data_IF_021271853900
#
_entry.id   IF_021271853900
#
_cell.length_a   1.000
_cell.length_b   1.000
_cell.length_c   1.000
_cell.angle_alpha   90.00
_cell.angle_beta   90.00
_cell.angle_gamma   90.00
#
_symmetry.space_group_name_H-M   'P 1'
#
loop_
_entity.id
_entity.type
_entity.pdbx_description
1 polymer ?
#
# COMPACT_ATOMS: atom_id res chain seq x y z
N UNK A 1 23.69 1.48 -71.39
CA UNK A 1 22.33 0.25 -72.34
C UNK A 1 22.83 -1.18 -72.50
N UNK A 2 21.87 -1.80 -71.24
CA UNK A 2 21.06 -2.69 -71.45
C UNK A 2 19.88 -3.25 -70.66
N UNK A 3 19.34 -4.29 -71.33
CA UNK A 3 18.54 -4.95 -70.90
C UNK A 3 17.01 -4.69 -70.52
N UNK A 4 15.96 -4.97 -70.69
CA UNK A 4 14.59 -5.39 -69.93
C UNK A 4 15.25 -6.98 -69.67
N UNK A 5 14.46 -7.35 -68.63
CA UNK A 5 13.82 -8.14 -68.07
C UNK A 5 12.60 -8.76 -67.64
N UNK A 6 12.03 -8.90 -68.33
CA UNK A 6 10.59 -9.90 -67.80
C UNK A 6 9.74 -9.65 -66.25
N UNK A 7 8.49 -9.54 -66.59
CA UNK A 7 8.06 -9.64 -65.45
C UNK A 7 7.25 -10.66 -65.45
N UNK A 8 7.04 -12.23 -64.59
CA UNK A 8 5.93 -12.73 -64.84
C UNK A 8 4.21 -12.34 -63.81
N UNK A 9 3.12 -12.97 -64.37
CA UNK A 9 1.81 -12.87 -64.15
C UNK A 9 1.92 -14.05 -63.44
N UNK A 10 1.07 -13.80 -62.17
CA UNK A 10 0.52 -15.26 -61.82
C UNK A 10 -0.39 -14.66 -61.07
N UNK A 11 -1.81 -15.60 -62.09
CA UNK A 11 -3.14 -15.18 -61.63
C UNK A 11 -3.28 -16.53 -60.48
N UNK A 12 -3.92 -16.00 -59.29
CA UNK A 12 -4.78 -16.83 -58.65
C UNK A 12 -6.25 -16.39 -58.31
N UNK A 13 -7.30 -17.15 -58.37
CA UNK A 13 -8.57 -17.66 -58.82
C UNK A 13 -9.18 -17.66 -57.39
N UNK A 14 -9.99 -16.74 -57.00
CA UNK A 14 -11.18 -16.56 -56.12
C UNK A 14 -11.79 -18.02 -56.25
N UNK A 15 -11.78 -18.59 -54.86
CA UNK A 15 -13.05 -19.20 -54.77
C UNK A 15 -13.45 -19.64 -52.77
N UNK A 16 -14.31 -19.40 -52.37
CA UNK A 16 -14.00 -19.39 -50.40
C UNK A 16 -15.41 -20.17 -50.27
N UNK A 17 -14.27 -21.27 -49.24
CA UNK A 17 -15.52 -22.54 -48.11
C UNK A 17 -15.31 -22.15 -46.99
N UNK A 18 -16.08 -21.61 -45.98
CA UNK A 18 -16.55 -22.38 -44.90
C UNK A 18 -15.80 -22.76 -43.73
N UNK A 19 -15.69 -22.33 -42.44
CA UNK A 19 -16.18 -21.88 -40.83
C UNK A 19 -16.12 -23.24 -41.43
N UNK A 20 -15.26 -23.57 -40.11
CA UNK A 20 -15.85 -24.60 -38.60
C UNK A 20 -14.87 -24.47 -37.43
N UNK A 21 -15.68 -24.46 -36.37
CA UNK A 21 -14.92 -24.26 -35.43
C UNK A 21 -14.73 -25.59 -34.43
N UNK A 22 -13.24 -25.29 -33.75
CA UNK A 22 -12.61 -26.28 -32.78
C UNK A 22 -12.16 -25.48 -31.60
N UNK A 23 -12.64 -25.49 -30.12
CA UNK A 23 -11.80 -24.68 -28.99
C UNK A 23 -11.22 -25.60 -28.15
N UNK A 24 -10.40 -25.96 -27.91
CA UNK A 24 -9.62 -26.70 -26.96
C UNK A 24 -8.07 -26.78 -26.31
N UNK A 25 -7.86 -26.67 -25.00
CA UNK A 25 -6.98 -26.57 -24.55
C UNK A 25 -5.60 -27.00 -24.53
N UNK A 26 -4.55 -25.42 -24.37
CA UNK A 26 -3.44 -25.77 -24.00
C UNK A 26 -3.00 -25.24 -22.07
N UNK A 27 -2.38 -26.43 -21.56
CA UNK A 27 -1.74 -26.72 -20.14
C UNK A 27 -1.16 -27.48 -20.48
N UNK A 28 0.28 -27.55 -20.71
CA UNK A 28 1.33 -28.54 -20.08
C UNK A 28 2.82 -27.84 -19.86
N UNK A 29 2.74 -28.03 -17.99
CA UNK A 29 3.76 -28.64 -17.47
C UNK A 29 5.30 -27.89 -17.75
N UNK A 30 5.71 -27.01 -17.04
CA UNK A 30 7.31 -27.09 -17.01
C UNK A 30 7.83 -27.24 -16.09
N UNK A 31 8.59 -28.32 -15.20
CA UNK A 31 9.01 -28.68 -13.76
C UNK A 31 9.71 -28.18 -13.28
N UNK A 32 10.16 -28.38 -12.23
CA UNK A 32 10.98 -28.02 -11.01
C UNK A 32 12.79 -28.51 -11.20
N UNK A 33 13.44 -27.67 -10.92
CA UNK A 33 15.05 -28.01 -11.07
C UNK A 33 15.98 -27.06 -9.90
N UNK A 34 15.47 -26.43 -8.48
CA UNK A 34 16.27 -26.06 -8.10
C UNK A 34 17.12 -26.62 -6.99
N UNK A 35 18.38 -26.98 -6.35
CA UNK A 35 18.83 -27.61 -5.25
C UNK A 35 19.31 -26.60 -4.20
N UNK A 36 19.21 -26.72 -3.19
CA UNK A 36 19.56 -25.67 -1.97
C UNK A 36 21.31 -25.59 -2.10
N UNK A 37 22.35 -24.33 -1.82
CA UNK A 37 23.27 -24.54 -1.27
C UNK A 37 23.28 -23.81 -0.10
N UNK A 38 23.30 -24.50 0.65
CA UNK A 38 23.82 -23.77 2.28
C UNK A 38 24.65 -23.60 2.60
N UNK A 39 24.83 -22.18 2.47
CA UNK A 39 25.87 -21.28 2.87
C UNK A 39 25.78 -20.60 4.71
N UNK A 40 26.74 -20.87 5.28
CA UNK A 40 26.91 -20.72 6.57
C UNK A 40 27.26 -18.77 6.58
N UNK A 41 26.07 -18.44 7.88
CA UNK A 41 25.88 -17.08 7.84
C UNK A 41 25.89 -16.54 9.49
N UNK A 42 27.22 -15.99 9.89
CA UNK A 42 27.45 -15.06 11.20
C UNK A 42 26.30 -14.76 11.45
N UNK A 43 25.17 -14.45 12.52
CA UNK A 43 24.13 -14.01 13.08
C UNK A 43 24.07 -12.48 13.03
N UNK A 44 23.58 -11.85 11.32
CA UNK A 44 23.13 -10.72 11.75
C UNK A 44 21.33 -10.50 11.83
N UNK A 45 21.39 -9.68 13.23
CA UNK A 45 19.68 -9.83 13.54
C UNK A 45 18.62 -9.24 12.28
N UNK A 46 18.09 -10.38 11.88
CA UNK A 46 16.61 -10.23 10.59
C UNK A 46 15.50 -9.55 11.80
N UNK A 47 14.52 -9.05 11.01
CA UNK A 47 13.21 -9.10 11.68
C UNK A 47 12.50 -10.42 11.42
N UNK A 48 12.27 -11.25 12.47
CA UNK A 48 10.95 -12.58 12.46
C UNK A 48 9.81 -11.60 11.39
N UNK A 49 9.33 -12.81 10.67
CA UNK A 49 8.10 -12.97 10.55
C UNK A 49 6.74 -12.92 11.20
N UNK A 50 7.42 -12.72 12.71
CA UNK A 50 6.43 -13.26 13.67
C UNK A 50 6.92 -11.81 15.04
N UNK A 51 7.50 -10.86 14.40
CA UNK A 51 8.40 -10.05 15.31
C UNK A 51 7.55 -9.78 16.51
N UNK A 52 7.33 -9.70 17.93
CA UNK A 52 7.27 -9.27 18.64
C UNK A 52 6.98 -7.35 19.02
N UNK A 53 6.61 -6.99 19.07
CA UNK A 53 6.50 -5.14 19.06
C UNK A 53 7.70 -5.01 19.92
N UNK A 54 8.20 -3.66 19.52
CA UNK A 54 9.58 -2.88 20.10
C UNK A 54 8.69 -2.85 21.25
N UNK A 55 10.09 -3.17 22.20
CA UNK A 55 9.80 -2.98 24.10
C UNK A 55 10.53 -1.38 24.01
N UNK A 56 11.24 -0.99 23.37
CA UNK A 56 12.71 0.28 23.18
C UNK A 56 11.92 1.26 21.87
N UNK A 57 12.01 2.35 22.27
CA UNK A 57 11.88 3.99 21.55
C UNK A 57 12.85 4.30 20.90
N UNK A 58 12.90 4.52 19.74
CA UNK A 58 13.89 5.31 18.76
C UNK A 58 13.74 6.81 19.26
N UNK A 59 15.32 7.55 19.61
CA UNK A 59 15.76 8.77 20.00
C UNK A 59 15.32 9.81 18.63
N UNK A 60 15.33 8.96 17.33
CA UNK A 60 15.94 10.36 16.09
C UNK A 60 15.06 9.37 14.79
N UNK A 61 14.34 10.32 14.23
CA UNK A 61 13.96 9.39 12.80
C UNK A 61 14.59 8.18 12.34
N UNK A 62 16.37 8.59 12.45
CA UNK A 62 17.04 7.34 12.07
C UNK A 62 16.81 6.13 13.02
N UNK A 63 16.60 6.04 13.88
CA UNK A 63 16.69 5.16 15.14
C UNK A 63 15.31 4.77 15.43
N UNK A 64 14.08 5.23 14.82
CA UNK A 64 12.95 4.95 14.90
C UNK A 64 12.61 3.39 14.79
N UNK A 65 12.60 3.05 15.92
CA UNK A 65 11.95 1.43 16.32
C UNK A 65 10.64 1.07 15.41
N UNK A 66 10.95 -0.11 14.61
CA UNK A 66 9.91 0.10 13.59
C UNK A 66 9.16 -1.21 14.46
N UNK A 67 7.56 -1.09 13.74
CA UNK A 67 6.69 -2.93 14.02
C UNK A 67 5.47 -2.04 13.07
N UNK A 68 4.62 -3.45 13.08
CA UNK A 68 3.73 -3.19 11.92
C UNK A 68 2.53 -2.85 12.67
N UNK A 69 1.59 -2.59 11.83
CA UNK A 69 -0.30 -2.11 12.30
C UNK A 69 -0.69 -3.43 12.93
N UNK A 70 -1.48 -3.06 13.97
CA UNK A 70 -2.00 -3.78 14.56
C UNK A 70 -1.18 -4.31 15.92
N UNK A 71 -0.15 -3.88 15.89
CA UNK A 71 1.21 -4.60 16.99
C UNK A 71 0.80 -3.52 17.84
N UNK A 72 1.32 -3.50 19.17
CA UNK A 72 1.53 -2.57 20.35
C UNK A 72 2.82 -2.81 20.80
N UNK A 73 3.89 -1.21 20.20
CA UNK A 73 4.76 -1.16 20.84
C UNK A 73 5.00 -0.53 21.83
N UNK A 74 6.12 -0.78 22.83
CA UNK A 74 5.91 0.34 23.86
C UNK A 74 7.25 0.81 24.45
N UNK A 75 7.75 1.56 25.19
CA UNK A 75 9.17 1.96 26.10
C UNK A 75 8.92 2.00 26.91
N UNK A 76 10.09 2.27 27.91
CA UNK A 76 10.44 3.07 29.20
C UNK A 76 11.33 4.36 28.68
N UNK A 77 10.62 5.39 29.62
CA UNK A 77 11.61 6.62 28.95
C UNK A 77 11.72 7.51 30.37
N UNK A 78 12.08 8.74 29.49
CA UNK A 78 11.84 10.08 30.51
C UNK A 78 11.18 11.02 30.06
N UNK A 79 10.29 11.62 31.26
CA UNK A 79 9.45 13.38 30.72
C UNK A 79 10.45 14.12 30.13
N UNK A 80 10.59 14.63 29.05
CA UNK A 80 11.26 15.70 27.95
C UNK A 80 12.10 14.62 27.02
N UNK A 81 11.88 13.32 26.88
CA UNK A 81 12.43 12.88 25.84
C UNK A 81 11.28 12.90 24.19
N UNK A 82 11.93 12.48 23.69
CA UNK A 82 11.53 12.42 21.71
C UNK A 82 11.73 10.95 21.66
N UNK A 83 10.68 10.28 21.63
CA UNK A 83 10.23 8.55 21.37
C UNK A 83 9.71 8.91 19.77
N UNK A 84 10.33 7.99 19.08
CA UNK A 84 10.18 7.85 17.90
C UNK A 84 9.95 6.04 17.39
N UNK A 85 8.73 6.07 16.86
CA UNK A 85 8.54 4.81 15.92
C UNK A 85 8.26 4.60 14.00
N UNK A 86 8.63 3.80 13.78
CA UNK A 86 7.77 3.86 12.71
C UNK A 86 6.88 2.51 12.03
N UNK A 87 5.97 2.73 11.03
CA UNK A 87 5.24 1.96 10.42
C UNK A 87 4.92 1.87 9.37
N UNK A 88 4.79 0.79 8.31
CA UNK A 88 4.26 0.74 6.99
C UNK A 88 2.98 1.64 6.94
N UNK A 89 2.35 2.21 6.00
CA UNK A 89 1.31 2.42 5.33
C UNK A 89 0.65 2.75 3.97
N UNK A 90 -0.02 1.64 3.26
CA UNK A 90 -0.12 1.76 1.95
C UNK A 90 -1.34 2.58 1.39
N UNK A 91 -1.73 2.56 0.45
CA UNK A 91 -2.87 2.96 -0.44
C UNK A 91 -3.99 2.54 0.22
N UNK A 92 -5.10 3.69 0.23
CA UNK A 92 -6.10 3.13 0.74
C UNK A 92 -6.18 2.64 2.29
N UNK A 93 -5.36 2.94 2.97
CA UNK A 93 -5.30 2.74 4.32
C UNK A 93 -5.96 4.10 4.82
N UNK A 94 -6.44 3.98 5.88
CA UNK A 94 -6.58 5.64 6.71
C UNK A 94 -6.47 5.02 8.25
N UNK A 95 -4.61 4.69 8.70
CA UNK A 95 -4.05 4.75 9.87
C UNK A 95 -4.65 5.64 11.20
N UNK A 96 -4.59 4.85 11.98
CA UNK A 96 -4.97 6.03 13.10
C UNK A 96 -3.88 5.39 14.51
N UNK A 97 -3.09 6.44 14.79
CA UNK A 97 -1.97 6.28 15.94
C UNK A 97 -2.74 6.59 17.16
N UNK A 98 -2.31 5.72 18.35
CA UNK A 98 -3.20 6.16 19.23
C UNK A 98 -1.62 6.00 20.50
N UNK A 99 -1.37 6.88 21.48
CA UNK A 99 -0.23 6.84 22.23
C UNK A 99 -0.80 7.12 23.92
N UNK A 100 -0.88 6.01 24.97
CA UNK A 100 -1.25 5.71 26.03
C UNK A 100 0.24 5.39 27.00
N UNK A 101 0.47 7.08 27.64
CA UNK A 101 1.48 7.25 28.54
C UNK A 101 1.14 7.24 30.13
N UNK A 102 1.83 6.54 30.98
CA UNK A 102 1.60 6.27 32.44
C UNK A 102 2.56 7.50 32.88
N UNK A 103 2.31 8.07 33.67
CA UNK A 103 2.87 9.61 34.17
C UNK A 103 3.03 9.23 35.56
N UNK A 104 4.60 9.42 35.77
CA UNK A 104 5.13 9.29 37.37
C UNK A 104 4.21 9.93 38.27
N UNK A 105 3.94 9.01 39.86
CA UNK A 105 3.18 9.41 40.59
C UNK A 105 4.13 10.56 40.89
N UNK A 106 5.23 10.90 40.92
CA UNK A 106 6.53 12.10 41.48
C UNK A 106 6.22 13.37 40.75
N UNK A 107 5.04 13.44 39.67
CA UNK A 107 4.93 14.54 39.20
C UNK A 107 4.17 16.09 39.82
N UNK A 108 4.33 16.68 39.84
CA UNK A 108 4.45 18.06 40.82
C UNK A 108 3.54 19.26 39.89
N UNK A 109 3.49 18.70 38.94
CA UNK A 109 2.78 20.13 37.72
C UNK A 109 2.24 19.41 36.54
N UNK A 110 1.34 20.40 36.05
CA UNK A 110 0.91 19.56 34.59
C UNK A 110 2.03 19.47 33.75
N UNK A 111 1.37 18.41 32.81
CA UNK A 111 2.36 18.52 31.51
C UNK A 111 1.71 18.23 30.21
N UNK A 112 2.01 18.95 28.79
CA UNK A 112 1.21 19.10 28.38
C UNK A 112 2.02 17.83 26.99
N UNK A 113 1.28 17.02 26.21
CA UNK A 113 2.14 16.31 25.52
C UNK A 113 1.06 16.09 24.18
N UNK A 114 2.35 15.55 23.27
CA UNK A 114 2.27 15.85 21.61
C UNK A 114 2.29 14.75 21.03
N UNK A 115 1.21 14.19 19.98
CA UNK A 115 1.71 12.96 19.38
C UNK A 115 2.11 13.51 17.91
N UNK A 116 3.30 13.57 17.44
CA UNK A 116 3.14 14.04 15.32
C UNK A 116 3.06 12.74 14.80
N UNK A 117 2.73 12.72 13.74
CA UNK A 117 3.21 11.71 12.41
C UNK A 117 3.34 12.39 11.66
N UNK A 118 4.66 11.87 10.76
CA UNK A 118 5.49 12.23 9.61
C UNK A 118 5.43 11.31 8.48
N UNK A 119 5.56 11.56 7.31
CA UNK A 119 5.83 10.89 6.50
C UNK A 119 7.34 10.47 5.76
N UNK A 120 7.35 9.43 5.05
CA UNK A 120 8.78 9.29 4.84
C UNK A 120 9.79 10.44 3.77
N UNK A 121 9.35 11.72 3.98
CA UNK A 121 9.74 13.15 3.78
C UNK A 121 9.86 14.10 4.80
N UNK A 122 9.50 13.20 5.63
CA UNK A 122 9.73 13.62 6.93
C UNK A 122 8.88 15.61 7.06
N UNK A 123 7.57 14.95 6.20
CA UNK A 123 6.51 16.38 5.83
C UNK A 123 5.64 15.70 7.29
N UNK A 124 5.23 16.87 8.38
CA UNK A 124 4.16 16.46 9.10
C UNK A 124 2.61 16.45 8.76
N UNK A 125 2.38 14.88 9.28
CA UNK A 125 1.26 14.68 8.63
C UNK A 125 0.02 15.24 9.62
N UNK A 126 -1.54 15.96 8.93
CA UNK A 126 -2.49 16.69 9.94
C UNK A 126 -3.38 15.34 9.97
N UNK A 127 -4.04 15.53 11.64
CA UNK A 127 -4.56 14.19 12.00
C UNK A 127 -6.08 14.72 11.25
N UNK A 128 -6.74 14.38 10.92
CA UNK A 128 -8.24 14.49 10.43
C UNK A 128 -9.10 13.94 11.60
N UNK A 129 -9.05 13.15 12.31
CA UNK A 129 -9.43 13.14 14.08
C UNK A 129 -8.22 12.75 14.85
N UNK A 130 -8.82 12.92 16.61
CA UNK A 130 -8.52 12.37 17.30
C UNK A 130 -7.55 13.99 18.07
N UNK A 131 -7.32 13.31 19.66
CA UNK A 131 -6.78 14.46 20.03
C UNK A 131 -5.11 14.42 19.85
N UNK A 132 -4.18 15.19 19.51
CA UNK A 132 -2.89 15.25 19.62
C UNK A 132 -1.80 15.77 19.92
N UNK A 133 -2.93 16.72 20.98
CA UNK A 133 -2.07 17.41 21.73
C UNK A 133 -2.75 17.52 23.33
N UNK A 134 -2.94 16.78 24.31
CA UNK A 134 -3.33 16.54 25.49
C UNK A 134 -2.60 17.44 26.77
N UNK A 135 -3.23 18.00 27.75
CA UNK A 135 -2.72 18.55 28.98
C UNK A 135 -3.03 17.65 30.08
N UNK A 136 -2.72 17.10 30.78
CA UNK A 136 -2.51 16.44 32.03
C UNK A 136 -2.51 16.77 33.53
N UNK A 137 -3.01 16.98 33.95
CA UNK A 137 -2.60 17.50 35.77
C UNK A 137 -1.98 17.18 36.27
N UNK A 138 -1.68 17.53 37.53
CA UNK A 138 -0.42 17.23 38.18
C UNK A 138 -0.88 15.95 39.40
N UNK A 139 -2.17 15.33 39.10
CA UNK A 139 -2.74 13.95 39.89
C UNK A 139 -2.98 12.94 38.36
N UNK A 140 -2.88 13.68 37.35
CA UNK A 140 -3.26 12.79 36.11
C UNK A 140 -2.04 11.08 36.08
N UNK A 141 -2.79 10.21 36.05
CA UNK A 141 -1.97 8.89 35.99
C UNK A 141 -1.84 8.50 34.94
N UNK A 142 -2.38 8.82 33.79
CA UNK A 142 -2.14 8.52 32.42
C UNK A 142 -2.48 9.61 31.10
N UNK A 143 -2.37 9.93 30.20
CA UNK A 143 -2.68 10.64 29.67
C UNK A 143 -2.83 9.93 27.45
N UNK A 144 -4.04 10.24 26.67
CA UNK A 144 -4.06 9.42 26.04
C UNK A 144 -4.37 10.46 24.70
N UNK A 145 -3.31 10.18 24.16
CA UNK A 145 -3.47 10.90 22.60
C UNK A 145 -4.05 9.99 21.80
N UNK A 146 -4.90 10.62 20.53
CA UNK A 146 -4.70 9.77 19.02
C UNK A 146 -4.84 10.92 17.97
N UNK A 147 -4.31 10.08 16.57
CA UNK A 147 -4.20 10.86 15.55
C UNK A 147 -4.26 9.93 14.29
N UNK A 148 -5.86 10.21 13.96
CA UNK A 148 -6.16 9.13 12.82
C UNK A 148 -5.89 10.38 11.52
N UNK A 149 -5.29 9.64 10.34
CA UNK A 149 -4.48 10.73 9.43
C UNK A 149 -5.78 10.55 8.25
N UNK A 150 -5.54 11.04 7.00
CA UNK A 150 -6.31 10.89 6.07
C UNK A 150 -5.78 9.70 5.42
N UNK A 151 -6.93 9.68 4.56
CA UNK A 151 -6.69 8.11 3.70
C UNK A 151 -5.64 8.19 2.90
N UNK A 152 -4.15 7.54 3.05
CA UNK A 152 -3.40 7.46 2.17
C UNK A 152 -4.09 7.37 0.71
N UNK A 153 -3.27 8.16 -0.03
CA UNK A 153 -3.80 8.16 -1.69
C UNK A 153 -2.29 7.50 -2.58
N UNK A 154 -2.78 6.62 -3.13
CA UNK A 154 -1.53 6.21 -4.66
C UNK A 154 -1.14 6.84 -4.87
N UNK A 155 -1.61 8.37 -5.01
CA UNK A 155 -0.66 9.68 -5.87
C UNK A 155 -1.51 10.85 -5.66
N UNK A 156 -0.62 12.30 -5.13
CA UNK A 156 -0.87 13.36 -5.18
C UNK A 156 -0.55 14.20 -5.94
N UNK A 157 -0.50 15.57 -6.66
CA UNK A 157 -0.47 16.40 -6.85
C UNK A 157 0.97 17.39 -6.27
N UNK A 158 1.90 18.13 -6.39
CA UNK A 158 2.95 18.08 -5.76
C UNK A 158 2.38 19.69 -4.70
N UNK A 159 1.36 20.39 -4.78
CA UNK A 159 1.56 21.02 -3.51
C UNK A 159 0.06 20.59 -2.33
N UNK A 160 -0.15 19.17 -2.65
CA UNK A 160 -0.54 18.68 -1.75
C UNK A 160 -0.32 18.42 -0.85
N UNK A 161 -0.92 18.27 0.42
CA UNK A 161 -0.41 17.60 1.54
C UNK A 161 -1.19 16.14 1.79
N UNK A 162 -1.77 15.36 0.90
CA UNK A 162 -1.97 14.59 0.99
C UNK A 162 -1.10 13.08 1.17
N UNK A 163 -1.72 12.61 2.16
CA UNK A 163 -0.84 11.24 3.17
C UNK A 163 -0.38 10.17 1.82
N UNK A 164 0.38 9.76 1.13
CA UNK A 164 1.14 8.66 0.35
C UNK A 164 1.63 7.51 1.25
N UNK A 165 1.87 6.83 -0.08
CA UNK A 165 2.14 5.26 0.54
C UNK A 165 3.48 5.23 0.62
N UNK A 166 4.11 4.82 1.94
CA UNK A 166 5.15 4.60 2.07
C UNK A 166 5.73 4.37 4.15
N UNK A 167 6.94 4.54 4.81
CA UNK A 167 7.25 4.47 6.17
C UNK A 167 6.51 6.05 6.44
N UNK A 168 6.04 5.53 7.99
CA UNK A 168 5.40 7.11 8.36
C UNK A 168 6.26 6.88 9.68
N UNK A 169 6.38 8.15 10.55
CA UNK A 169 7.44 8.50 11.70
C UNK A 169 6.34 8.92 12.66
N UNK A 170 6.32 7.95 13.69
CA UNK A 170 5.69 8.72 15.00
C UNK A 170 6.53 9.57 15.62
N UNK A 171 6.18 10.48 16.52
CA UNK A 171 7.02 11.35 17.31
C UNK A 171 6.28 11.84 18.40
N UNK A 172 6.20 11.05 19.93
CA UNK A 172 6.00 11.30 21.04
C UNK A 172 6.44 12.32 21.89
N UNK A 173 6.01 13.20 22.65
CA UNK A 173 7.07 14.19 23.22
C UNK A 173 5.99 15.05 24.09
N UNK A 174 7.08 15.94 24.91
CA UNK A 174 6.23 17.00 26.11
C UNK A 174 6.40 18.23 25.63
N UNK A 175 5.39 19.01 25.21
CA UNK A 175 5.37 20.43 24.95
C UNK A 175 5.60 21.66 25.99
N UNK A 176 4.81 21.29 26.97
CA UNK A 176 5.28 21.95 28.17
C UNK A 176 5.18 20.81 29.82
N UNK A 177 6.41 21.14 29.73
CA UNK A 177 6.70 20.40 31.33
C UNK A 177 7.59 21.75 32.24
N UNK A 178 7.53 21.09 33.39
CA UNK A 178 8.23 22.23 34.55
C UNK A 178 9.66 21.05 34.40
N UNK A 179 10.36 22.50 34.76
CA UNK A 179 12.30 22.38 34.99
C UNK A 179 11.74 21.24 36.09
N UNK A 180 10.78 21.44 36.97
CA UNK A 180 11.31 19.86 38.30
C UNK A 180 10.61 18.92 38.20
N UNK A 181 10.27 18.28 36.81
CA UNK A 181 9.81 17.17 36.60
C UNK A 181 10.19 16.44 34.96
N UNK A 182 11.11 17.41 34.46
CA UNK A 182 12.24 16.77 33.46
C UNK A 182 13.02 15.25 34.27
N UNK A 183 12.87 14.49 33.35
CA UNK A 183 13.60 12.99 33.82
C UNK A 183 13.25 12.48 34.40
N UNK A 184 11.80 12.14 34.86
CA UNK A 184 10.97 11.44 35.65
C UNK A 184 10.42 10.16 34.71
N UNK A 185 10.54 9.10 35.33
CA UNK A 185 9.82 7.91 34.86
C UNK A 185 8.73 7.76 34.15
N UNK A 186 8.64 7.15 32.86
CA UNK A 186 7.71 7.48 32.14
C UNK A 186 7.62 5.47 31.17
N UNK A 187 6.35 5.63 31.36
CA UNK A 187 5.73 4.16 30.01
C UNK A 187 5.00 4.42 29.59
N UNK A 188 5.41 4.25 28.01
CA UNK A 188 4.50 4.40 27.39
C UNK A 188 4.64 3.32 26.13
N UNK A 189 2.36 3.36 25.69
CA UNK A 189 2.29 2.50 24.61
C UNK A 189 1.77 2.64 23.42
N UNK A 190 2.28 2.61 22.40
CA UNK A 190 2.11 2.72 20.97
C UNK A 190 1.62 1.69 20.35
N UNK A 191 -0.02 2.06 19.71
CA UNK A 191 -0.78 1.14 19.05
C UNK A 191 -1.01 2.00 17.30
N UNK A 192 -0.81 1.32 16.34
CA UNK A 192 -1.53 1.65 14.94
C UNK A 192 -2.25 0.89 14.67
N UNK A 193 -3.92 0.82 14.51
CA UNK A 193 -4.90 0.62 13.54
C UNK A 193 -4.86 1.21 12.33
N UNK A 194 -5.67 0.05 11.50
CA UNK A 194 -5.49 0.81 10.30
C UNK A 194 -7.47 0.63 9.18
N UNK A 195 -8.00 1.53 9.25
CA UNK A 195 -9.19 1.19 8.34
C UNK A 195 -8.76 0.85 6.43
N UNK A 196 -9.05 -0.08 5.55
CA UNK A 196 -9.63 0.08 4.56
C UNK A 196 -10.60 0.42 4.34
N UNK A 197 -10.24 1.47 3.58
CA UNK A 197 -10.96 2.48 2.88
C UNK A 197 -11.76 1.66 1.69
N UNK A 198 -11.06 1.08 0.70
CA UNK A 198 -11.09 0.09 -0.70
C UNK A 198 -11.70 1.47 -1.60
N UNK A 199 -12.19 1.02 -2.62
CA UNK A 199 -12.27 1.78 -3.99
C UNK A 199 -12.90 2.79 -4.02
N UNK A 200 -13.67 3.72 -2.87
CA UNK A 200 -13.99 4.67 -2.41
C UNK A 200 -13.46 6.26 -2.10
N UNK A 201 -12.05 5.56 -2.02
CA UNK A 201 -10.75 7.19 -2.25
C UNK A 201 -9.65 6.28 -2.94
N UNK A 202 -9.92 5.25 -3.89
CA UNK A 202 -9.32 5.06 -4.94
C UNK A 202 -9.25 6.22 -6.04
N UNK A 203 -7.66 6.67 -6.16
CA UNK A 203 -7.52 7.62 -7.51
C UNK A 203 -6.70 7.10 -8.75
N UNK A 204 -7.37 7.20 -9.64
CA UNK A 204 -6.77 7.05 -10.81
C UNK A 204 -5.40 7.82 -11.01
N UNK A 205 -4.37 6.99 -10.16
CA UNK A 205 -2.65 7.07 -10.42
C UNK A 205 -1.75 6.74 -9.14
N UNK A 206 -0.80 6.20 -9.47
CA UNK A 206 0.34 5.57 -8.25
C UNK A 206 1.38 6.16 -8.28
N UNK A 207 2.11 6.51 -7.45
CA UNK A 207 3.78 6.64 -6.91
C UNK A 207 4.70 5.41 -7.52
N UNK A 208 5.51 5.88 -8.31
CA UNK A 208 6.43 4.85 -9.01
C UNK A 208 6.90 4.33 -8.09
N UNK A 209 7.14 4.61 -6.84
CA UNK A 209 8.20 4.14 -5.53
C UNK A 209 7.45 4.64 -4.17
N UNK A 210 7.08 4.00 -3.31
CA UNK A 210 6.51 4.43 -1.95
C UNK A 210 7.83 5.09 -1.33
N UNK A 211 7.44 5.95 -0.22
CA UNK A 211 7.92 7.21 -0.02
C UNK A 211 8.83 6.39 1.54
N UNK A 212 9.56 5.48 1.18
CA UNK A 212 10.66 4.58 2.11
C UNK A 212 12.06 5.28 2.34
N UNK A 213 12.69 5.37 3.25
CA UNK A 213 14.13 5.97 2.75
C UNK A 213 14.98 4.96 2.23
N UNK A 214 16.01 5.97 1.41
CA UNK A 214 16.88 4.93 0.44
C UNK A 214 16.45 4.69 -0.79
N UNK A 215 14.64 4.43 -1.31
CA UNK A 215 14.74 4.01 -2.39
C UNK A 215 15.02 5.03 -3.36
N UNK A 216 15.64 6.17 -3.57
CA UNK A 216 15.71 7.63 -4.35
C UNK A 216 17.35 6.82 -4.57
N UNK A 217 17.85 6.00 -3.83
CA UNK A 217 19.52 5.64 -4.04
C UNK A 217 20.31 4.82 -5.27
N UNK A 218 18.73 3.84 -4.76
CA UNK A 218 18.80 2.52 -5.51
C UNK A 218 18.95 2.80 -7.16
N UNK A 219 17.78 3.79 -7.91
CA UNK A 219 17.73 4.41 -9.01
C UNK A 219 18.98 4.72 -9.55
N UNK A 220 20.37 5.12 -9.25
CA UNK A 220 21.24 5.29 -9.62
C UNK A 220 22.00 4.52 -9.80
N UNK A 221 22.16 3.50 -9.11
CA UNK A 221 22.90 1.98 -9.23
C UNK A 221 21.99 0.93 -9.85
N UNK A 222 21.51 1.05 -10.81
CA UNK A 222 20.70 0.32 -12.02
C UNK A 222 22.00 -0.12 -12.91
N UNK A 223 23.36 0.41 -13.07
CA UNK A 223 24.31 0.23 -14.14
C UNK A 223 25.20 -0.77 -13.46
N UNK A 224 25.97 -1.25 -12.47
CA UNK A 224 26.74 -2.25 -12.15
C UNK A 224 26.89 -2.53 -10.76
N UNK A 225 26.54 -4.05 -10.87
CA UNK A 225 26.45 -5.30 -9.89
C UNK A 225 26.19 -5.31 -8.54
N UNK A 226 25.05 -6.17 -8.46
CA UNK A 226 24.35 -5.76 -7.54
C UNK A 226 24.48 -6.76 -6.85
N UNK A 227 24.87 -6.68 -5.39
CA UNK A 227 24.64 -7.68 -3.97
C UNK A 227 25.01 -6.54 -2.70
N UNK A 228 24.53 -5.51 -2.57
CA UNK A 228 24.16 -4.82 -1.67
C UNK A 228 22.36 -3.98 -1.45
N UNK A 229 21.72 -5.56 -1.15
CA UNK A 229 19.81 -5.31 -0.72
C UNK A 229 20.41 -4.45 0.24
N UNK A 230 20.25 -2.61 0.35
CA UNK A 230 19.92 -2.14 1.40
C UNK A 230 18.56 -2.17 2.33
N UNK A 231 19.31 -2.23 4.07
CA UNK A 231 19.26 -3.13 4.90
C UNK A 231 17.66 -1.92 5.81
N UNK A 232 17.15 -1.48 4.96
CA UNK A 232 15.72 -0.82 5.07
C UNK A 232 14.28 -1.06 4.35
N UNK A 233 14.85 -1.57 3.21
CA UNK A 233 13.47 -2.34 2.48
C UNK A 233 12.66 -3.06 3.49
N UNK A 234 12.82 -3.53 4.68
CA UNK A 234 12.68 -4.66 5.33
C UNK A 234 10.58 -4.22 5.96
N UNK A 235 10.58 -2.93 5.53
CA UNK A 235 8.75 -2.48 5.72
C UNK A 235 7.96 -2.44 5.05
N UNK A 236 7.81 -3.59 4.28
CA UNK A 236 7.08 -3.49 3.03
C UNK A 236 5.71 -4.10 3.67
N UNK A 237 4.66 -3.26 3.81
CA UNK A 237 2.97 -4.35 4.08
C UNK A 237 3.00 -5.35 3.59
N UNK A 238 2.39 -6.58 4.34
CA UNK A 238 1.98 -8.09 4.68
C UNK A 238 1.48 -8.00 3.37
N UNK A 239 1.02 -7.36 2.27
CA UNK A 239 0.26 -7.86 0.86
C UNK A 239 1.40 -6.96 0.28
N UNK A 240 2.57 -6.69 0.38
CA UNK A 240 3.30 -5.77 -0.93
C UNK A 240 2.79 -4.27 -1.16
N UNK A 241 3.98 -3.77 -1.01
CA UNK A 241 3.07 -2.03 -1.81
C UNK A 241 2.50 -1.99 -2.91
N UNK A 242 1.07 -0.92 -3.07
CA UNK A 242 0.49 -1.09 -4.45
C UNK A 242 -0.21 -2.62 -4.57
N UNK A 243 -0.97 -3.46 -3.59
CA UNK A 243 -0.91 -4.52 -3.85
C UNK A 243 -2.91 -4.38 -4.84
N UNK A 244 -2.64 -4.25 -5.91
CA UNK A 244 -4.28 -3.98 -6.24
C UNK A 244 -4.30 -3.89 -7.51
N UNK A 245 -3.41 -4.91 -8.62
CA UNK A 245 -3.89 -4.83 -10.21
C UNK A 245 -5.55 -4.96 -10.14
N UNK A 246 -5.99 -5.60 -8.76
CA UNK A 246 -6.93 -6.37 -9.01
C UNK A 246 -7.90 -5.62 -7.47
N UNK A 247 -8.64 -4.36 -8.39
CA UNK A 247 -9.48 -3.77 -7.24
C UNK A 247 -11.07 -3.69 -7.67
N UNK A 248 -12.03 -3.54 -6.66
CA UNK A 248 -13.25 -3.35 -6.75
C UNK A 248 -13.40 -2.69 -8.01
N UNK A 249 -13.11 -1.74 -8.79
CA UNK A 249 -12.81 -0.87 -9.65
C UNK A 249 -13.39 -2.33 -11.16
N UNK A 250 -12.19 -3.18 -11.03
CA UNK A 250 -12.39 -4.25 -11.93
C UNK A 250 -13.50 -5.27 -11.71
N UNK A 251 -13.94 -5.66 -10.69
CA UNK A 251 -14.89 -6.15 -10.04
C UNK A 251 -16.16 -5.59 -10.45
N UNK A 252 -16.24 -4.31 -10.05
CA UNK A 252 -17.74 -3.49 -10.80
C UNK A 252 -17.44 -3.61 -12.56
N UNK A 253 -16.19 -3.27 -13.07
CA UNK A 253 -16.27 -2.88 -14.61
C UNK A 253 -16.57 -4.67 -15.15
N UNK A 254 -16.00 -5.37 -14.90
CA UNK A 254 -16.58 -7.18 -15.55
C UNK A 254 -18.02 -7.15 -15.43
N UNK A 255 -18.56 -6.66 -13.57
CA UNK A 255 -20.11 -7.47 -13.78
C UNK A 255 -20.68 -6.26 -14.73
N UNK A 256 -20.54 -4.59 -14.64
CA UNK A 256 -20.89 -4.42 -15.79
C UNK A 256 -20.90 -4.49 -17.06
N UNK A 257 -19.76 -4.86 -17.64
CA UNK A 257 -19.66 -5.46 -19.06
C UNK A 257 -20.41 -6.90 -19.24
N UNK A 258 -20.49 -7.75 -18.21
CA UNK A 258 -21.21 -8.87 -18.03
C UNK A 258 -22.82 -8.64 -17.98
N UNK A 259 -23.44 -7.48 -17.41
CA UNK A 259 -24.78 -6.82 -17.93
C UNK A 259 -24.92 -6.67 -18.81
N UNK A 260 -24.12 -5.78 -19.47
CA UNK A 260 -24.23 -4.65 -20.57
C UNK A 260 -24.35 -6.43 -21.86
N UNK A 261 -23.79 -7.21 -21.57
CA UNK A 261 -23.58 -7.90 -22.79
C UNK A 261 -24.98 -8.91 -22.43
N UNK A 262 -25.25 -9.01 -21.15
CA UNK A 262 -27.01 -9.95 -21.31
C UNK A 262 -27.65 -8.68 -21.95
N UNK A 263 -27.85 -7.61 -21.49
CA UNK A 263 -28.77 -6.86 -22.33
C UNK A 263 -28.80 -6.63 -23.48
N UNK A 264 -27.09 -6.76 -24.42
CA UNK A 264 -27.70 -6.58 -25.61
C UNK A 264 -28.11 -8.27 -26.13
N UNK A 265 -27.76 -9.30 -25.88
CA UNK A 265 -27.83 -10.32 -25.83
C UNK A 265 -29.41 -10.35 -25.91
N UNK A 266 -30.12 -10.05 -24.83
CA UNK A 266 -31.53 -9.61 -24.82
C UNK A 266 -32.49 -9.17 -25.88
N UNK A 267 -31.59 -8.02 -25.90
CA UNK A 267 -32.57 -6.57 -26.82
C UNK A 267 -32.28 -7.50 -28.46
N UNK A 268 -31.27 -8.19 -28.40
CA UNK A 268 -31.37 -8.48 -30.16
C UNK A 268 -32.28 -10.16 -30.12
N UNK A 269 -32.47 -11.10 -29.34
CA UNK A 269 -33.10 -12.38 -28.91
C UNK A 269 -34.52 -11.52 -29.20
N UNK A 270 -35.61 -10.33 -28.86
CA UNK A 270 -36.24 -9.41 -28.84
C UNK A 270 -36.80 -9.38 -29.84
N UNK A 271 -35.46 -8.28 -30.41
CA UNK A 271 -35.76 -7.76 -31.85
C UNK A 271 -35.46 -8.50 -33.08
N UNK A 272 -35.11 -9.87 -33.13
CA UNK A 272 -34.70 -10.38 -34.47
C UNK A 272 -36.20 -11.29 -34.64
N UNK A 273 -37.55 -10.79 -33.49
CA UNK A 273 -38.34 -11.40 -34.52
C UNK A 273 -38.34 -13.02 -34.85
N UNK A 274 -39.53 -14.03 -34.88
CA UNK A 274 -39.59 -15.07 -35.63
C UNK A 274 -39.42 -14.98 -36.57
N UNK A 275 -38.55 -15.51 -37.77
CA UNK A 275 -38.13 -15.37 -38.92
C UNK A 275 -39.07 -15.56 -40.12
N UNK A 276 -38.75 -15.15 -41.12
CA UNK A 276 -39.45 -14.94 -42.65
C UNK A 276 -40.20 -17.05 -42.74
N UNK A 277 -41.37 -16.25 -42.69
CA UNK A 277 -42.48 -18.46 -42.95
C UNK A 277 -41.57 -18.22 -43.98
N UNK A 278 -41.66 -19.89 -43.66
CA UNK A 278 -41.03 -20.49 -44.70
C UNK A 278 -42.56 -21.05 -45.67
N UNK A 279 -43.02 -20.34 -46.53
CA UNK A 279 -44.14 -20.80 -47.58
C UNK A 279 -44.08 -20.10 -48.64
N UNK A 280 -43.07 -20.08 -49.48
CA UNK A 280 -43.52 -19.80 -50.92
C UNK A 280 -44.12 -20.89 -51.47
N UNK A 281 -45.39 -20.91 -51.80
CA UNK A 281 -45.78 -22.07 -52.88
C UNK A 281 -44.89 -21.63 -54.06
N UNK A 282 -45.24 -23.48 -54.30
CA UNK A 282 -44.52 -23.59 -55.63
C UNK A 282 -45.07 -22.89 -56.80
N UNK A 283 -44.12 -22.58 -58.29
CA UNK A 283 -44.93 -22.08 -58.89
C UNK A 283 -45.52 -22.85 -59.74
N UNK A 284 -46.84 -22.67 -60.23
CA UNK A 284 -47.55 -23.71 -60.62
C UNK A 284 -47.06 -23.41 -62.39
N UNK A 285 -46.58 -24.79 -62.84
CA UNK A 285 -47.07 -25.11 -64.42
C UNK A 285 -46.94 -26.22 -64.57
#
# INVERSE_FOLDING_TARGET
MRALKDRPTRALKDRPTRITRVVGAALLMLGLAVSPAVADSTPSPSPSENGEAPTEAGTSFRTAAEFEQGQTATASASTGDYLYWSFPADAGQRPTVRATVKLPAGAQSSSTWQIDVYDGLRHRQACQYGAQTRTAGAEATSVELSCTLRTVRAWAEQWSDDPLPGTYYIRLTTTRLATADLGLPISTEIEVDSKDIGGSAAVDGSLAKPLVPGIAVTSQQEDEDASDEAVLSSLEPDDGWTSGWWSDRWVWTALGAVLAALAGIGGYSLTRGSGRPARVPPPGA
#
